data_IF_642806593976
#
_entry.id   IF_642806593976
#
_cell.length_a   1.000
_cell.length_b   1.000
_cell.length_c   1.000
_cell.angle_alpha   90.00
_cell.angle_beta   90.00
_cell.angle_gamma   90.00
#
_symmetry.space_group_name_H-M   'P 1'
#
loop_
_entity.id
_entity.type
_entity.pdbx_description
1 polymer ?
#
# COMPACT_ATOMS: atom_id res chain seq x y z
N UNK A 1 -17.29 16.50 -14.07
CA UNK A 1 -16.56 16.77 -12.71
C UNK A 1 -16.91 15.65 -11.60
N UNK A 2 -18.47 15.43 -11.70
CA UNK A 2 -19.21 14.59 -10.20
C UNK A 2 -18.65 13.55 -10.07
N UNK A 3 -17.99 12.54 -11.18
CA UNK A 3 -17.37 11.31 -10.95
C UNK A 3 -15.99 11.56 -10.41
N UNK A 4 -15.54 12.56 -10.38
CA UNK A 4 -13.92 12.54 -9.40
C UNK A 4 -14.04 12.95 -7.95
N UNK A 5 -15.21 13.59 -7.84
CA UNK A 5 -15.73 13.84 -6.40
C UNK A 5 -15.95 12.73 -6.11
N UNK A 6 -16.73 12.03 -6.26
CA UNK A 6 -17.27 10.66 -5.73
C UNK A 6 -16.11 9.61 -5.27
N UNK A 7 -15.27 9.87 -6.63
CA UNK A 7 -13.57 9.06 -6.15
C UNK A 7 -12.79 9.01 -4.85
N UNK A 8 -12.96 10.43 -4.57
CA UNK A 8 -12.15 11.21 -3.70
C UNK A 8 -12.62 10.76 -2.24
N UNK A 9 -14.21 11.30 -2.45
CA UNK A 9 -15.21 11.01 -1.48
C UNK A 9 -14.87 9.56 -0.63
N UNK A 10 -15.06 8.49 -2.00
CA UNK A 10 -14.38 6.87 -1.38
C UNK A 10 -13.24 6.98 -0.50
N UNK A 11 -12.20 7.31 -1.53
CA UNK A 11 -10.60 7.30 -0.81
C UNK A 11 -11.11 7.68 0.53
N UNK A 12 -11.20 8.86 0.74
CA UNK A 12 -11.42 9.63 2.18
C UNK A 12 -12.33 9.01 3.23
N UNK A 13 -13.33 8.38 2.76
CA UNK A 13 -14.18 7.26 3.84
C UNK A 13 -13.19 6.52 3.92
N UNK A 14 -12.76 5.31 3.17
CA UNK A 14 -11.70 4.06 3.42
C UNK A 14 -10.59 4.76 4.38
N UNK A 15 -10.00 5.59 4.10
CA UNK A 15 -8.55 6.13 5.17
C UNK A 15 -9.65 6.21 6.52
N UNK A 16 -10.20 7.15 6.43
CA UNK A 16 -11.05 7.18 7.82
C UNK A 16 -11.44 5.84 8.49
N UNK A 17 -11.95 4.86 8.13
CA UNK A 17 -11.63 2.95 8.32
C UNK A 17 -10.45 3.05 9.38
N UNK A 18 -9.43 3.10 8.65
CA UNK A 18 -8.14 3.07 9.09
C UNK A 18 -7.77 3.37 10.73
N UNK A 19 -6.75 2.78 11.66
CA UNK A 19 -6.67 2.89 12.65
C UNK A 19 -5.65 4.29 12.54
N UNK A 20 -5.42 5.31 13.07
CA UNK A 20 -4.41 6.02 13.08
C UNK A 20 -3.45 6.51 12.46
N UNK A 21 -2.83 4.78 12.95
CA UNK A 21 -1.15 4.58 12.60
C UNK A 21 -1.33 4.24 11.18
N UNK A 22 -2.33 3.30 10.56
CA UNK A 22 -2.44 3.21 9.18
C UNK A 22 -3.04 4.69 8.51
N UNK A 23 -3.44 5.43 8.95
CA UNK A 23 -4.05 6.51 8.25
C UNK A 23 -2.61 7.02 8.17
N UNK A 24 -1.63 7.55 9.56
CA UNK A 24 -0.72 8.46 8.70
C UNK A 24 0.29 7.63 8.30
N UNK A 25 0.64 6.22 8.06
CA UNK A 25 1.05 5.23 6.87
C UNK A 25 0.72 5.79 5.58
N UNK A 26 -0.59 5.51 4.98
CA UNK A 26 -1.00 5.98 4.13
C UNK A 26 -0.56 7.43 3.58
N UNK A 27 -0.99 8.28 4.70
CA UNK A 27 -0.55 9.81 4.09
C UNK A 27 1.05 10.03 4.10
N UNK A 28 1.70 9.13 4.29
CA UNK A 28 2.95 8.89 4.42
C UNK A 28 3.55 9.06 2.76
N UNK A 29 2.78 7.89 2.56
CA UNK A 29 2.93 6.54 1.38
C UNK A 29 2.66 7.71 0.27
N UNK A 30 1.38 8.32 0.39
CA UNK A 30 0.89 9.06 -0.53
C UNK A 30 2.01 10.61 -1.03
N UNK A 31 2.15 11.22 0.40
CA UNK A 31 3.13 12.35 0.35
C UNK A 31 4.78 11.83 -0.40
N UNK A 32 5.26 10.64 -0.31
CA UNK A 32 6.34 10.09 -0.79
C UNK A 32 6.13 9.24 -1.27
N UNK A 33 5.46 9.27 -2.70
CA UNK A 33 5.20 8.35 -3.17
C UNK A 33 6.51 8.02 -4.14
N UNK A 34 6.76 8.50 -5.33
CA UNK A 34 8.25 8.31 -5.67
C UNK A 34 9.16 7.71 -4.88
N UNK A 35 9.13 7.95 -3.56
CA UNK A 35 10.02 6.94 -2.55
C UNK A 35 9.48 5.63 -2.53
N UNK A 36 8.26 5.86 -1.55
CA UNK A 36 7.61 4.17 -1.18
C UNK A 36 7.73 3.43 -2.85
N UNK A 37 7.51 4.17 -4.14
CA UNK A 37 7.73 3.45 -5.73
C UNK A 37 8.69 2.59 -5.77
N UNK A 38 10.05 3.65 -5.62
CA UNK A 38 11.53 3.18 -5.72
C UNK A 38 11.51 2.11 -4.80
N UNK A 39 11.07 2.24 -3.71
CA UNK A 39 11.30 0.93 -2.95
C UNK A 39 10.66 -0.47 -2.86
N UNK A 40 9.59 -0.15 -3.56
CA UNK A 40 9.06 -1.48 -4.16
C UNK A 40 9.28 -2.05 -5.07
N UNK A 41 10.03 -1.24 -6.19
CA UNK A 41 10.59 -2.06 -7.50
C UNK A 41 11.60 -2.55 -7.41
N UNK A 42 12.48 -1.87 -6.01
CA UNK A 42 13.87 -2.96 -5.63
C UNK A 42 13.75 -4.38 -6.09
N UNK A 43 12.98 -4.89 -5.74
CA UNK A 43 12.99 -6.32 -5.24
C UNK A 43 10.76 -6.88 -5.35
N UNK A 44 11.04 -7.73 -5.80
CA UNK A 44 9.83 -9.21 -6.25
C UNK A 44 10.07 -9.92 -5.18
N UNK A 45 9.17 -9.83 -4.38
CA UNK A 45 8.83 -11.13 -2.98
C UNK A 45 8.06 -11.98 -3.73
N UNK A 46 8.48 -13.08 -3.00
CA UNK A 46 7.88 -14.62 -4.00
C UNK A 46 6.79 -14.66 -2.74
N UNK A 47 6.08 -15.13 -2.62
CA UNK A 47 4.15 -15.13 -2.25
C UNK A 47 4.84 -15.30 -0.35
N UNK A 48 4.95 -16.08 -0.24
CA UNK A 48 5.95 -16.94 1.29
C UNK A 48 6.54 -15.95 2.02
N UNK A 49 7.41 -15.32 1.24
CA UNK A 49 8.13 -13.97 1.57
C UNK A 49 7.22 -12.83 1.90
N UNK A 50 6.58 -12.77 1.31
CA UNK A 50 5.40 -11.63 1.63
C UNK A 50 4.93 -11.79 2.81
N UNK A 51 4.27 -13.06 3.00
CA UNK A 51 3.24 -13.13 3.63
C UNK A 51 3.88 -13.52 5.08
N UNK A 52 5.21 -14.12 4.81
CA UNK A 52 6.13 -14.11 6.49
C UNK A 52 6.44 -12.22 6.60
N UNK A 53 6.64 -11.63 6.25
CA UNK A 53 6.94 -10.19 5.84
C UNK A 53 5.30 -9.41 6.65
N UNK A 54 4.34 -9.92 6.31
CA UNK A 54 3.07 -9.14 6.38
C UNK A 54 2.84 -9.60 8.06
N UNK A 55 2.88 -10.75 8.30
CA UNK A 55 2.94 -11.36 9.40
C UNK A 55 3.82 -10.69 10.86
N UNK A 56 4.58 -10.53 10.40
CA UNK A 56 5.89 -9.93 11.38
C UNK A 56 5.25 -8.47 11.24
N UNK A 57 4.79 -7.41 10.41
CA UNK A 57 4.41 -6.20 10.27
C UNK A 57 3.24 -6.02 11.64
N UNK A 58 2.65 -7.08 11.68
CA UNK A 58 1.08 -6.99 11.81
C UNK A 58 1.46 -7.08 13.37
N UNK A 59 2.32 -8.38 13.73
CA UNK A 59 2.98 -8.63 15.09
C UNK A 59 3.60 -7.26 15.54
N UNK A 60 4.14 -6.94 15.25
CA UNK A 60 5.07 -5.96 15.72
C UNK A 60 4.11 -4.28 15.38
N UNK A 61 3.06 -4.30 15.22
CA UNK A 61 2.36 -3.00 15.27
C UNK A 61 3.10 -2.26 14.34
N UNK A 62 3.52 -2.53 13.14
CA UNK A 62 4.25 -1.85 12.32
C UNK A 62 3.65 -1.38 10.97
N UNK A 63 2.55 -0.24 11.21
CA UNK A 63 1.54 0.42 10.47
C UNK A 63 2.45 0.40 8.97
N UNK A 64 3.48 1.24 8.76
CA UNK A 64 4.38 1.89 7.43
C UNK A 64 4.60 0.48 7.01
N UNK A 65 5.21 -0.21 7.25
CA UNK A 65 5.64 -1.91 6.97
C UNK A 65 4.36 -2.34 6.18
N UNK A 66 3.38 -2.55 6.83
CA UNK A 66 1.95 -3.25 6.59
C UNK A 66 1.90 -2.40 4.98
N UNK A 67 1.50 -0.71 4.94
CA UNK A 67 0.97 -0.30 4.19
C UNK A 67 1.72 -0.22 2.70
N UNK A 68 3.32 -0.59 3.25
CA UNK A 68 3.96 -0.33 2.48
C UNK A 68 4.15 -1.86 1.36
N UNK A 69 3.92 -2.81 2.39
CA UNK A 69 3.48 -4.83 1.79
C UNK A 69 2.64 -4.61 0.64
N UNK A 70 1.67 -3.64 1.39
CA UNK A 70 0.10 -3.96 0.72
C UNK A 70 0.66 -3.79 -0.63
N UNK A 71 0.69 -2.04 -0.48
CA UNK A 71 1.39 -1.48 -2.19
C UNK A 71 2.13 -2.14 -2.91
N UNK A 72 3.30 -2.75 -2.27
CA UNK A 72 3.94 -3.60 -3.07
C UNK A 72 2.94 -4.88 -3.79
N UNK A 73 3.23 -5.49 -3.08
CA UNK A 73 1.51 -6.68 -3.69
C UNK A 73 0.38 -6.26 -4.89
N UNK A 74 0.17 -5.36 -4.78
CA UNK A 74 -0.53 -4.64 -5.94
C UNK A 74 -0.17 -4.43 -6.67
N UNK A 75 1.33 -3.39 -6.67
CA UNK A 75 2.14 -3.47 -7.76
C UNK A 75 2.31 -3.98 -8.73
N UNK A 76 3.24 -5.15 -7.90
CA UNK A 76 3.55 -6.19 -8.78
C UNK A 76 2.19 -7.17 -9.63
N UNK A 77 1.03 -7.12 -9.18
CA UNK A 77 -0.12 -8.07 -9.73
C UNK A 77 -0.71 -6.97 -10.76
N UNK A 78 -0.50 -5.83 -10.51
CA UNK A 78 -0.81 -4.80 -11.76
C UNK A 78 0.22 -5.13 -13.08
N UNK A 79 1.75 -5.43 -12.28
CA UNK A 79 2.48 -5.54 -13.86
C UNK A 79 2.42 -6.78 -14.52
N UNK A 80 1.45 -7.71 -13.79
CA UNK A 80 1.71 -9.22 -14.34
C UNK A 80 0.56 -9.26 -15.65
N UNK A 81 -0.48 -8.19 -14.82
CA UNK A 81 -1.31 -8.44 -15.92
C UNK A 81 -1.34 -7.54 -17.03
N UNK A 82 -0.23 -6.58 -17.19
CA UNK A 82 0.14 -5.95 -18.31
C UNK A 82 1.37 -7.25 -18.92
N UNK A 83 1.65 -7.93 -18.52
CA UNK A 83 2.35 -8.78 -19.35
C UNK A 83 1.69 -9.23 -20.51
N UNK A 84 2.20 -9.37 -22.01
CA UNK A 84 1.23 -10.61 -22.75
C UNK A 84 1.36 -11.28 -23.04
#
# INVERSE_FOLDING_TARGET
>A
MEGRKNKITKLQSLIQELSPKEQSAVIWLIRHFHVATELVKTERMEPDEWEAALHRAIEWDDALMKVLLLYHKIYWEEQDKIKP
#
